data_IF_530512090395
#
_entry.id   IF_530512090395
#
_cell.length_a   1.000
_cell.length_b   1.000
_cell.length_c   1.000
_cell.angle_alpha   90.00
_cell.angle_beta   90.00
_cell.angle_gamma   90.00
#
_symmetry.space_group_name_H-M   'P 1'
#
loop_
_entity.id
_entity.type
_entity.pdbx_description
1 polymer ?
#
# COMPACT_ATOMS: atom_id res chain seq x y z
N UNK A 1 -44.36 11.70 -0.92
CA UNK A 1 -43.90 12.17 -1.59
C UNK A 1 -42.62 12.71 -1.05
N UNK A 2 -41.62 11.89 -0.02
CA UNK A 2 -40.65 12.25 0.64
C UNK A 2 -39.51 11.08 0.96
N UNK A 3 -39.40 10.73 -0.16
CA UNK A 3 -38.34 9.66 -0.56
C UNK A 3 -36.92 9.94 -1.56
N UNK A 4 -37.07 11.15 -1.98
CA UNK A 4 -36.22 11.76 -3.26
C UNK A 4 -34.61 12.31 -2.41
N UNK A 5 -35.29 12.69 -0.86
CA UNK A 5 -34.31 13.40 -0.75
C UNK A 5 -33.15 12.78 0.08
N UNK A 6 -33.28 11.55 0.46
CA UNK A 6 -32.14 10.27 1.03
C UNK A 6 -31.14 9.93 0.13
N UNK A 7 -31.61 9.67 -1.05
CA UNK A 7 -30.73 9.00 -1.90
C UNK A 7 -29.86 10.56 -2.71
N UNK A 8 -29.68 11.44 -3.13
CA UNK A 8 -29.46 12.94 -3.28
C UNK A 8 -28.27 13.02 -2.19
N UNK A 9 -28.06 12.54 -0.85
CA UNK A 9 -27.75 13.01 0.20
C UNK A 9 -26.27 12.12 0.29
N UNK A 10 -26.61 10.87 0.18
CA UNK A 10 -25.07 9.43 0.32
C UNK A 10 -24.48 9.73 -1.21
N UNK A 11 -24.89 10.40 -1.78
CA UNK A 11 -24.21 10.29 -3.42
C UNK A 11 -23.44 11.95 -3.12
N UNK A 12 -23.39 12.74 -2.46
CA UNK A 12 -22.91 14.14 -3.09
C UNK A 12 -22.16 14.63 -1.69
N UNK A 13 -21.58 13.29 -0.80
CA UNK A 13 -20.13 13.26 0.51
C UNK A 13 -18.95 12.07 0.46
N UNK A 14 -19.15 11.41 -1.02
CA UNK A 14 -17.88 10.34 -0.93
C UNK A 14 -17.13 10.95 -0.64
N UNK A 15 -16.55 12.36 -1.10
CA UNK A 15 -15.36 13.04 -0.81
C UNK A 15 -14.93 13.15 0.28
N UNK A 16 -15.91 13.15 1.64
CA UNK A 16 -15.24 13.33 2.81
C UNK A 16 -14.95 11.97 3.51
N UNK A 17 -15.11 10.88 3.19
CA UNK A 17 -14.42 9.36 3.23
C UNK A 17 -13.54 9.58 2.59
N UNK A 18 -12.60 10.05 1.39
CA UNK A 18 -12.36 10.39 0.72
C UNK A 18 -10.83 11.22 1.53
N UNK A 19 -11.47 12.13 1.88
CA UNK A 19 -10.47 13.41 2.68
C UNK A 19 -9.97 12.80 4.08
N UNK A 20 -10.93 11.92 4.64
CA UNK A 20 -10.79 11.29 5.95
C UNK A 20 -9.17 10.11 5.85
N UNK A 21 -9.95 9.51 4.69
CA UNK A 21 -9.06 8.38 4.59
C UNK A 21 -7.17 8.87 3.96
N UNK A 22 -7.62 9.45 3.06
CA UNK A 22 -5.89 10.06 2.59
C UNK A 22 -5.39 11.57 3.21
N UNK A 23 -6.38 12.25 3.85
CA UNK A 23 -5.92 13.95 4.40
C UNK A 23 -4.86 13.37 5.58
N UNK A 24 -4.71 12.18 6.51
CA UNK A 24 -3.76 12.12 7.32
C UNK A 24 -2.52 11.79 6.84
N UNK A 25 -2.81 10.11 5.52
CA UNK A 25 -1.59 10.00 4.87
C UNK A 25 -0.98 11.42 4.19
N UNK A 26 -1.60 11.96 3.24
CA UNK A 26 -1.10 13.68 2.57
C UNK A 26 -0.12 14.45 3.31
N UNK A 27 -0.69 14.56 4.80
CA UNK A 27 0.38 14.92 5.94
C UNK A 27 1.84 14.68 6.11
N UNK A 28 1.50 12.87 6.30
CA UNK A 28 2.05 11.90 6.59
C UNK A 28 3.45 11.98 5.65
N UNK A 29 2.81 11.32 4.24
CA UNK A 29 3.49 11.37 2.73
C UNK A 29 4.49 12.91 2.54
N UNK A 30 3.74 14.21 2.69
CA UNK A 30 4.78 14.95 2.57
C UNK A 30 5.77 15.35 3.58
N UNK A 31 5.77 14.97 4.63
CA UNK A 31 7.04 14.94 6.01
C UNK A 31 7.87 13.79 5.24
N UNK A 32 7.21 12.75 4.84
CA UNK A 32 8.39 11.22 4.56
C UNK A 32 8.90 11.88 3.08
N UNK A 33 8.24 12.50 2.49
CA UNK A 33 8.76 13.00 0.98
C UNK A 33 9.90 14.07 1.17
N UNK A 34 9.62 15.04 2.22
CA UNK A 34 10.86 16.48 2.73
C UNK A 34 12.03 15.45 3.01
N UNK A 35 12.04 14.52 4.18
CA UNK A 35 13.19 14.08 4.90
C UNK A 35 13.76 13.20 3.48
N UNK A 36 12.96 12.09 2.84
CA UNK A 36 13.74 11.86 1.68
C UNK A 36 14.90 12.43 1.16
N UNK A 37 13.67 13.60 0.66
CA UNK A 37 14.57 14.65 -0.36
C UNK A 37 15.86 15.22 0.00
N UNK A 38 15.77 15.28 1.20
CA UNK A 38 17.10 16.09 2.59
C UNK A 38 17.90 15.13 3.25
N UNK A 39 17.72 13.97 3.14
CA UNK A 39 18.69 12.86 3.04
C UNK A 39 19.39 12.23 2.11
N UNK A 40 18.84 12.58 0.58
CA UNK A 40 19.42 12.01 -0.39
C UNK A 40 19.73 13.36 -1.63
N UNK A 41 20.69 13.58 -2.09
CA UNK A 41 21.33 14.40 -2.78
C UNK A 41 20.39 14.39 -4.31
N UNK A 42 20.06 13.62 -4.84
CA UNK A 42 19.63 13.49 -6.14
C UNK A 42 18.14 13.89 -6.43
N UNK A 43 17.42 13.58 -4.81
CA UNK A 43 15.97 14.07 -4.72
C UNK A 43 15.92 15.31 -4.40
N UNK A 44 17.21 16.22 -3.54
CA UNK A 44 16.94 17.64 -3.23
C UNK A 44 16.46 18.32 -4.29
N UNK A 45 17.29 18.48 -5.31
CA UNK A 45 16.68 19.16 -6.34
C UNK A 45 14.99 19.42 -6.51
N UNK A 46 14.27 18.05 -6.11
CA UNK A 46 12.78 18.10 -5.77
C UNK A 46 12.13 18.62 -4.70
N UNK A 47 12.69 19.74 -4.32
CA UNK A 47 12.34 20.65 -3.57
C UNK A 47 12.30 22.28 -3.23
N UNK A 48 13.33 21.90 -4.63
CA UNK A 48 13.13 23.65 -5.89
C UNK A 48 13.76 24.87 -5.16
N UNK A 49 14.84 24.03 -3.90
CA UNK A 49 15.68 25.05 -3.11
C UNK A 49 15.17 25.87 -1.57
N UNK A 50 13.76 25.13 -1.39
CA UNK A 50 13.47 24.74 0.02
C UNK A 50 13.96 24.12 0.71
N UNK A 51 14.22 25.24 2.05
CA UNK A 51 15.23 24.57 3.22
C UNK A 51 14.08 24.83 4.87
N UNK A 52 14.60 23.27 5.12
CA UNK A 52 14.08 23.26 6.57
C UNK A 52 14.25 24.57 7.44
N UNK A 53 12.91 24.99 8.10
CA UNK A 53 12.58 26.15 8.73
C UNK A 53 12.57 27.49 8.16
N UNK A 54 12.11 27.69 6.43
CA UNK A 54 10.73 28.56 5.94
C UNK A 54 9.72 27.92 5.15
N UNK A 55 8.78 27.60 5.99
CA UNK A 55 7.20 27.03 5.75
C UNK A 55 6.93 28.18 5.05
N UNK A 56 6.43 28.41 3.60
CA UNK A 56 5.94 29.02 3.06
C UNK A 56 4.98 28.34 2.27
N UNK A 57 3.56 29.38 1.84
CA UNK A 57 3.05 28.57 1.12
C UNK A 57 2.98 28.05 0.09
N UNK A 58 3.80 28.37 -1.19
CA UNK A 58 4.57 27.35 -2.15
C UNK A 58 5.09 26.05 -1.81
N UNK A 59 5.72 26.11 -0.92
CA UNK A 59 6.28 25.04 -0.15
C UNK A 59 5.30 23.96 0.43
N UNK A 60 4.61 24.24 1.17
CA UNK A 60 3.18 23.73 1.49
C UNK A 60 2.26 22.88 0.90
N UNK A 61 2.15 23.66 -0.26
CA UNK A 61 1.03 23.29 -1.62
C UNK A 61 2.04 22.42 -2.40
N UNK A 62 3.19 22.35 -2.78
CA UNK A 62 4.50 21.41 -2.79
C UNK A 62 4.14 20.07 -2.33
N UNK A 63 4.37 20.27 -0.68
CA UNK A 63 4.55 19.05 -0.37
C UNK A 63 3.00 18.55 0.04
N UNK A 64 2.28 19.00 0.05
CA UNK A 64 0.94 18.25 -0.01
C UNK A 64 0.35 17.44 -1.02
N UNK A 65 0.86 18.12 -2.44
CA UNK A 65 0.85 17.50 -3.73
C UNK A 65 1.96 16.36 -3.77
N UNK A 66 3.01 16.32 -2.91
CA UNK A 66 4.01 14.99 -3.50
C UNK A 66 3.33 13.99 -2.10
N UNK A 67 2.51 14.56 -0.82
CA UNK A 67 2.33 13.73 0.15
C UNK A 67 1.43 12.94 -0.26
N UNK A 68 0.52 13.53 -1.19
CA UNK A 68 -1.09 13.65 -1.55
C UNK A 68 -0.55 12.05 -3.06
N UNK A 69 0.42 12.34 -3.60
CA UNK A 69 1.13 11.41 -4.59
C UNK A 69 1.47 10.17 -4.38
N UNK A 70 2.34 10.38 -3.01
CA UNK A 70 3.11 9.73 -2.20
C UNK A 70 2.14 8.40 -1.18
N UNK A 71 1.28 9.11 -0.77
CA UNK A 71 0.22 8.54 0.14
C UNK A 71 -0.35 7.45 -0.94
N UNK A 72 -0.61 8.01 -2.27
CA UNK A 72 -1.48 7.37 -3.62
C UNK A 72 -0.97 6.08 -3.34
N UNK A 73 0.46 6.13 -3.90
CA UNK A 73 1.97 4.76 -4.09
C UNK A 73 1.37 4.24 -2.94
N UNK A 74 1.98 4.65 -1.75
CA UNK A 74 1.87 3.89 -0.74
C UNK A 74 0.95 3.04 -0.26
N UNK A 75 -0.10 3.36 -0.23
CA UNK A 75 -1.64 3.04 -0.63
C UNK A 75 -1.66 1.36 -1.17
N UNK A 76 -1.04 1.24 -2.71
CA UNK A 76 -1.54 0.80 -3.50
C UNK A 76 -1.65 -1.33 -3.40
N UNK A 77 -0.73 -1.51 -2.02
CA UNK A 77 -0.99 -2.93 -1.53
C UNK A 77 -2.41 -3.34 -0.61
N UNK A 78 -3.19 -2.08 -0.24
CA UNK A 78 -4.74 -1.64 0.48
C UNK A 78 -5.50 -2.74 -1.01
N UNK A 79 -5.29 -1.72 -1.78
CA UNK A 79 -6.29 -1.91 -3.23
C UNK A 79 -5.95 -3.94 -4.06
N UNK A 80 -5.18 -4.22 -3.21
CA UNK A 80 -4.83 -5.53 -3.32
C UNK A 80 -5.43 -6.77 -2.66
N UNK A 81 -5.19 -6.13 -1.33
CA UNK A 81 -6.10 -6.81 -0.59
C UNK A 81 -7.66 -6.70 -0.39
N UNK A 82 -7.80 -5.41 -0.93
CA UNK A 82 -9.37 -5.69 -0.87
C UNK A 82 -10.00 -5.81 -1.98
N UNK A 83 -9.65 -5.87 -3.07
CA UNK A 83 -10.01 -6.83 -4.07
C UNK A 83 -9.85 -8.47 -4.13
N UNK A 84 -8.55 -9.08 -3.35
CA UNK A 84 -8.42 -10.22 -3.13
C UNK A 84 -9.28 -10.66 -1.65
N UNK A 85 -10.38 -9.93 -1.07
CA UNK A 85 -10.14 -10.00 0.41
C UNK A 85 -11.22 -11.08 0.86
N UNK A 86 -12.23 -11.94 -0.85
CA UNK A 86 -12.69 -13.23 -0.86
C UNK A 86 -11.96 -14.33 -0.40
N UNK A 87 -10.84 -13.92 -0.45
CA UNK A 87 -9.97 -15.10 -0.44
C UNK A 87 -9.96 -15.40 1.33
N UNK A 88 -10.24 -14.47 1.87
CA UNK A 88 -10.72 -14.67 3.63
C UNK A 88 -11.73 -14.95 4.04
N UNK A 89 -12.29 -15.87 3.30
CA UNK A 89 -13.68 -16.57 3.88
C UNK A 89 -13.93 -17.04 5.38
N UNK A 90 -14.05 -16.57 6.12
CA UNK A 90 -14.27 -16.70 7.77
C UNK A 90 -15.16 -17.65 8.08
N UNK A 91 -15.97 -18.50 7.25
CA UNK A 91 -16.56 -19.32 7.64
C UNK A 91 -16.16 -20.70 7.60
N UNK A 92 -15.11 -20.63 7.35
CA UNK A 92 -14.38 -22.01 6.74
C UNK A 92 -13.18 -22.58 8.42
N UNK A 93 -13.55 -23.73 8.61
CA UNK A 93 -12.63 -24.87 9.40
C UNK A 93 -11.28 -24.30 10.05
N UNK A 94 -11.09 -23.58 11.30
CA UNK A 94 -10.19 -23.57 11.93
C UNK A 94 -8.70 -23.68 11.51
N UNK A 95 -8.71 -25.39 11.15
CA UNK A 95 -7.39 -25.71 10.42
C UNK A 95 -7.26 -24.60 9.02
N UNK A 96 -8.06 -24.50 8.17
CA UNK A 96 -7.97 -23.50 6.69
C UNK A 96 -8.11 -22.08 7.30
N UNK A 97 -8.11 -21.71 8.42
CA UNK A 97 -7.71 -20.46 8.73
C UNK A 97 -6.75 -20.32 9.00
N UNK A 98 -5.65 -21.38 9.45
CA UNK A 98 -4.31 -21.55 10.24
C UNK A 98 -3.60 -21.61 8.81
N UNK A 99 -3.62 -22.37 7.70
CA UNK A 99 -3.13 -22.84 7.01
C UNK A 99 -2.83 -21.70 5.82
N UNK A 100 -4.46 -20.67 5.64
CA UNK A 100 -3.78 -19.24 5.23
C UNK A 100 -2.76 -18.25 5.67
N UNK A 101 -3.12 -18.43 6.78
CA UNK A 101 -2.24 -17.40 7.95
C UNK A 101 -0.45 -18.02 7.98
N UNK A 102 -0.29 -18.91 7.59
CA UNK A 102 0.95 -19.67 7.59
C UNK A 102 1.45 -19.43 6.08
N UNK A 103 0.62 -19.58 4.72
CA UNK A 103 0.76 -19.06 3.60
C UNK A 103 1.41 -17.45 3.59
N UNK A 104 0.47 -17.37 4.62
CA UNK A 104 0.75 -15.28 4.49
C UNK A 104 2.14 -15.16 4.76
N UNK A 105 2.47 -15.25 5.99
CA UNK A 105 3.69 -14.96 6.96
C UNK A 105 4.67 -15.73 6.88
N UNK A 106 4.63 -17.28 6.71
CA UNK A 106 5.67 -18.00 7.10
C UNK A 106 6.97 -17.66 5.83
N UNK A 107 6.30 -17.56 4.65
CA UNK A 107 7.72 -17.74 3.32
C UNK A 107 8.34 -16.36 3.74
N UNK A 108 7.69 -15.35 4.14
CA UNK A 108 8.66 -13.84 4.65
C UNK A 108 9.21 -14.00 5.83
N UNK A 109 9.09 -14.54 7.05
CA UNK A 109 9.39 -14.76 8.08
C UNK A 109 10.98 -15.78 7.41
N UNK A 110 10.75 -16.87 7.05
CA UNK A 110 11.86 -17.95 6.44
C UNK A 110 12.38 -16.99 5.84
N UNK A 111 12.65 -16.50 4.85
CA UNK A 111 13.18 -15.53 3.42
C UNK A 111 13.73 -14.35 4.68
N UNK A 112 13.38 -13.99 5.86
CA UNK A 112 14.08 -13.31 5.80
C UNK A 112 15.16 -13.40 7.08
N UNK A 113 14.95 -14.66 7.62
CA UNK A 113 15.72 -15.85 8.54
C UNK A 113 16.55 -16.09 7.91
N UNK A 114 16.69 -16.40 6.08
CA UNK A 114 17.57 -17.12 5.44
C UNK A 114 18.62 -15.55 4.80
N UNK A 115 17.59 -14.49 4.73
CA UNK A 115 18.51 -13.42 4.66
C UNK A 115 19.72 -12.93 5.65
N UNK A 116 18.91 -13.09 7.10
CA UNK A 116 19.76 -12.66 8.16
C UNK A 116 21.14 -13.32 8.38
N UNK A 117 20.74 -14.76 8.40
CA UNK A 117 21.94 -16.12 8.44
C UNK A 117 23.27 -15.80 6.96
N UNK A 118 23.14 -15.58 6.18
CA UNK A 118 23.52 -16.13 4.72
C UNK A 118 24.41 -14.46 4.60
N UNK A 119 23.99 -13.46 5.17
CA UNK A 119 25.26 -12.01 5.47
C UNK A 119 26.13 -12.61 6.52
N UNK A 120 27.26 -11.46 5.45
CA UNK A 120 28.80 -11.53 6.01
C UNK A 120 28.47 -10.89 6.90
N UNK A 121 27.86 -9.40 6.85
CA UNK A 121 27.89 -7.89 7.59
C UNK A 121 27.20 -8.40 9.37
N UNK A 122 27.78 -7.57 9.76
CA UNK A 122 27.83 -7.82 11.41
C UNK A 122 27.36 -6.01 11.30
N UNK A 123 26.63 -6.24 13.23
CA UNK A 123 25.70 -5.89 14.18
C UNK A 123 25.16 -4.75 13.21
N UNK A 124 24.89 -3.92 14.07
CA UNK A 124 24.12 -2.65 13.91
C UNK A 124 23.38 -2.57 12.29
N UNK A 125 23.95 -2.70 11.02
CA UNK A 125 24.00 -2.70 10.14
C UNK A 125 23.41 -3.94 9.23
N UNK A 126 23.80 -4.78 9.93
CA UNK A 126 22.81 -6.16 9.40
C UNK A 126 21.27 -6.24 10.06
N UNK A 127 21.42 -6.14 11.53
CA UNK A 127 20.02 -5.74 11.79
C UNK A 127 18.91 -4.96 11.10
N UNK A 128 19.65 -3.41 10.51
CA UNK A 128 18.96 -2.99 9.70
C UNK A 128 18.46 -3.26 8.47
N UNK A 129 19.50 -4.04 7.67
CA UNK A 129 19.56 -4.47 6.16
C UNK A 129 18.54 -5.77 6.32
N UNK A 130 18.36 -6.37 7.25
CA UNK A 130 17.47 -7.78 7.83
C UNK A 130 15.60 -6.49 8.00
N UNK A 131 15.52 -5.74 8.73
CA UNK A 131 14.65 -5.35 8.72
C UNK A 131 13.96 -4.51 7.49
N UNK A 132 14.74 -4.12 6.92
CA UNK A 132 14.35 -3.83 5.38
C UNK A 132 14.14 -4.41 4.65
N UNK A 133 14.65 -5.79 4.47
CA UNK A 133 14.39 -7.04 3.96
C UNK A 133 13.06 -7.18 4.78
N UNK A 134 12.92 -7.36 5.83
CA UNK A 134 11.91 -8.18 6.20
C UNK A 134 10.46 -7.37 5.89
N UNK A 135 10.39 -6.13 6.15
CA UNK A 135 9.53 -4.89 5.52
C UNK A 135 8.91 -5.41 4.13
N UNK A 136 10.03 -5.44 3.25
CA UNK A 136 9.78 -5.27 1.73
C UNK A 136 9.30 -6.94 1.47
N UNK A 137 9.65 -7.83 2.26
CA UNK A 137 8.72 -9.20 1.92
C UNK A 137 7.63 -9.68 2.52
N UNK A 138 7.30 -8.83 3.85
CA UNK A 138 6.19 -8.92 4.34
C UNK A 138 5.00 -8.50 3.67
N UNK A 139 5.30 -6.92 2.27
CA UNK A 139 4.31 -6.05 1.89
C UNK A 139 3.97 -7.20 0.78
N UNK A 140 5.51 -7.17 -0.17
CA UNK A 140 5.19 -7.71 -1.25
C UNK A 140 4.50 -9.26 -1.73
N UNK A 141 5.37 -9.99 -0.27
CA UNK A 141 4.62 -11.40 -0.69
C UNK A 141 3.35 -11.55 -0.63
N UNK A 142 2.82 -11.34 0.27
CA UNK A 142 1.56 -11.66 0.52
C UNK A 142 0.47 -10.49 -0.44
N UNK A 143 0.93 -9.67 -1.44
CA UNK A 143 0.36 -8.60 -2.23
C UNK A 143 0.33 -10.04 -3.63
N UNK A 144 1.51 -9.86 -4.01
CA UNK A 144 1.88 -10.87 -5.26
C UNK A 144 1.21 -12.33 -5.33
N UNK A 145 1.46 -12.67 -3.84
CA UNK A 145 0.52 -13.73 -3.41
C UNK A 145 -1.15 -13.39 -3.82
N UNK A 146 -1.28 -12.65 -3.06
CA UNK A 146 -3.42 -12.47 -3.06
C UNK A 146 -3.57 -12.12 -4.81
N UNK A 147 -3.08 -11.30 -5.25
CA UNK A 147 -3.28 -11.02 -6.86
C UNK A 147 -3.56 -12.00 -7.53
N UNK A 148 -2.23 -13.00 -7.91
CA UNK A 148 -1.82 -14.08 -8.56
C UNK A 148 -3.16 -15.15 -8.11
N UNK A 149 -3.70 -15.41 -6.70
CA UNK A 149 -4.68 -16.51 -6.49
C UNK A 149 -6.12 -15.58 -6.68
N UNK A 150 -6.31 -14.15 -6.95
CA UNK A 150 -7.07 -13.63 -7.77
C UNK A 150 -7.66 -13.82 -8.94
N UNK A 151 -6.98 -13.86 -9.68
CA UNK A 151 -6.77 -14.02 -11.31
C UNK A 151 -6.66 -14.80 -11.93
N UNK A 152 -6.62 -16.54 -10.67
CA UNK A 152 -6.94 -17.61 -10.92
C UNK A 152 -8.23 -18.28 -9.97
N UNK A 153 -9.05 -17.33 -9.73
CA UNK A 153 -10.23 -17.92 -8.79
C UNK A 153 -11.70 -16.61 -9.28
N UNK A 154 -11.32 -16.75 -10.70
CA UNK A 154 -12.51 -15.64 -11.24
C UNK A 154 -13.53 -15.77 -10.68
N UNK A 155 -14.05 -17.04 -10.54
CA UNK A 155 -15.51 -17.69 -10.48
C UNK A 155 -16.07 -17.10 -8.57
N UNK A 156 -15.19 -17.96 -7.84
CA UNK A 156 -15.73 -17.62 -6.31
C UNK A 156 -15.37 -16.11 -6.35
N UNK A 157 -14.49 -15.44 -7.50
CA UNK A 157 -14.92 -13.76 -6.61
C UNK A 157 -15.97 -13.14 -7.36
N UNK A 158 -16.45 -13.41 -8.52
CA UNK A 158 -17.39 -12.83 -8.82
C UNK A 158 -18.48 -13.23 -7.58
N UNK A 159 -19.08 -14.73 -7.58
CA UNK A 159 -20.30 -15.61 -6.54
C UNK A 159 -19.72 -14.51 -4.95
N UNK A 160 -18.46 -14.29 -4.73
CA UNK A 160 -18.18 -13.62 -3.47
C UNK A 160 -18.81 -11.80 -3.58
N UNK A 161 -18.89 -11.45 -4.94
CA UNK A 161 -19.23 -10.23 -4.93
C UNK A 161 -20.70 -9.83 -5.11
N UNK A 162 -21.01 -10.97 -6.04
CA UNK A 162 -22.15 -11.02 -6.23
C UNK A 162 -23.40 -10.78 -4.91
N UNK A 163 -22.96 -11.97 -3.95
CA UNK A 163 -23.43 -12.31 -2.67
C UNK A 163 -23.42 -11.15 -1.62
N UNK A 164 -22.28 -10.57 -2.11
CA UNK A 164 -22.11 -9.33 -0.86
C UNK A 164 -22.71 -8.68 -1.20
N UNK A 165 -23.33 -7.93 -2.99
CA UNK A 165 -23.80 -6.75 -3.77
C UNK A 165 -25.29 -7.28 -2.76
N UNK A 166 -25.82 -8.19 -3.06
CA UNK A 166 -27.34 -8.48 -2.56
C UNK A 166 -28.02 -8.27 -1.38
N UNK A 167 -26.79 -8.80 -0.30
CA UNK A 167 -26.68 -9.05 0.84
C UNK A 167 -26.61 -7.24 1.44
N UNK A 168 -25.96 -6.11 0.79
CA UNK A 168 -26.24 -5.14 1.20
C UNK A 168 -27.61 -4.60 0.50
N UNK A 169 -27.53 -4.52 -0.74
CA UNK A 169 -28.72 -4.16 -0.96
C UNK A 169 -30.04 -4.46 -0.29
N UNK A 170 -30.50 -5.26 0.65
CA UNK A 170 -31.04 -6.09 1.83
C UNK A 170 -30.94 -5.51 2.85
N UNK A 171 -29.39 -4.88 3.83
CA UNK A 171 -29.16 -5.42 4.84
C UNK A 171 -29.61 -2.84 5.24
N UNK A 172 -30.40 -2.89 5.90
CA UNK A 172 -30.63 -1.13 6.25
C UNK A 172 -30.07 -1.46 7.54
N UNK A 173 -29.31 0.07 7.79
CA UNK A 173 -29.41 0.28 9.10
C UNK A 173 -27.64 -0.08 9.83
N UNK A 174 -28.12 0.38 11.14
CA UNK A 174 -26.62 0.70 11.84
C UNK A 174 -24.80 -0.44 11.70
N UNK A 175 -25.22 -1.46 11.52
CA UNK A 175 -24.15 -2.48 10.85
C UNK A 175 -23.21 -2.24 10.09
N UNK A 176 -24.08 -1.99 9.21
CA UNK A 176 -23.08 -1.54 7.92
C UNK A 176 -22.64 -0.29 7.98
N UNK A 177 -23.01 0.53 8.64
CA UNK A 177 -22.69 1.75 8.76
C UNK A 177 -21.46 1.59 9.33
N UNK A 178 -21.55 1.06 10.84
CA UNK A 178 -20.41 0.69 11.61
C UNK A 178 -19.31 -0.10 11.05
N UNK A 179 -19.68 -0.82 10.15
CA UNK A 179 -18.34 -2.21 9.81
C UNK A 179 -17.70 -0.27 8.68
N UNK A 180 -18.18 0.03 7.92
CA UNK A 180 -17.99 0.90 6.89
C UNK A 180 -16.89 2.13 7.70
N UNK A 181 -17.06 2.23 8.77
CA UNK A 181 -16.50 3.34 9.55
C UNK A 181 -15.54 2.87 9.66
N UNK A 182 -15.94 1.78 10.51
CA UNK A 182 -14.45 0.95 11.00
C UNK A 182 -13.03 0.55 10.14
N UNK A 183 -13.68 0.00 9.02
CA UNK A 183 -12.84 -0.36 7.41
C UNK A 183 -12.01 1.15 7.18
N UNK A 184 -12.85 2.45 7.10
CA UNK A 184 -12.52 3.80 7.04
C UNK A 184 -11.21 3.66 7.80
N UNK A 185 -11.42 4.30 8.96
CA UNK A 185 -10.30 4.38 9.90
C UNK A 185 -9.37 3.10 10.05
N UNK A 186 -9.46 2.07 9.69
CA UNK A 186 -8.50 0.98 9.44
C UNK A 186 -7.68 1.36 8.39
N UNK A 187 -8.35 1.81 7.19
CA UNK A 187 -7.67 2.14 6.16
C UNK A 187 -6.29 2.92 6.16
N UNK A 188 -6.88 4.58 6.75
CA UNK A 188 -6.41 5.26 7.25
C UNK A 188 -4.81 5.58 7.55
N UNK A 189 -4.98 4.58 8.67
CA UNK A 189 -4.09 4.06 9.85
C UNK A 189 -3.40 3.18 8.61
N UNK A 190 -3.59 2.02 8.17
CA UNK A 190 -2.94 1.05 7.12
C UNK A 190 -2.22 1.85 6.04
N UNK A 191 -2.51 2.97 5.54
CA UNK A 191 -1.80 3.91 4.92
C UNK A 191 -0.32 4.52 5.38
N UNK A 192 -0.60 5.42 6.42
CA UNK A 192 0.35 5.53 7.59
C UNK A 192 1.17 4.40 7.91
N UNK A 193 0.46 3.43 7.64
CA UNK A 193 2.28 2.22 8.08
C UNK A 193 3.20 1.88 7.39
N UNK A 194 2.17 2.00 6.06
CA UNK A 194 2.70 1.87 4.12
C UNK A 194 3.79 2.68 4.00
N UNK A 195 3.07 3.83 4.47
CA UNK A 195 4.02 4.83 3.81
C UNK A 195 5.26 4.92 4.88
N UNK A 196 5.34 4.78 6.36
CA UNK A 196 6.95 4.35 6.99
C UNK A 196 7.53 3.27 6.22
N UNK A 197 7.15 2.84 6.03
CA UNK A 197 7.40 1.19 5.54
C UNK A 197 8.15 1.35 4.00
N UNK A 198 7.45 1.82 3.02
CA UNK A 198 7.97 2.42 1.57
C UNK A 198 9.22 3.83 2.02
N UNK A 199 8.79 4.52 2.93
CA UNK A 199 9.84 5.26 3.26
C UNK A 199 11.24 4.87 3.55
N UNK A 200 11.05 3.74 4.76
CA UNK A 200 12.49 3.43 5.30
C UNK A 200 13.12 2.15 4.20
N UNK A 201 12.25 1.45 3.16
CA UNK A 201 12.92 1.08 1.88
C UNK A 201 13.61 1.94 1.29
N UNK A 202 12.84 3.21 0.49
CA UNK A 202 13.55 4.24 -0.01
C UNK A 202 14.96 4.93 0.76
N UNK A 203 14.47 5.22 1.95
CA UNK A 203 16.05 5.76 2.09
C UNK A 203 17.36 4.47 2.39
N UNK A 204 16.70 3.45 2.71
CA UNK A 204 17.93 2.23 2.39
C UNK A 204 18.61 2.31 0.83
N UNK A 205 17.72 2.26 0.19
CA UNK A 205 17.93 2.31 -1.41
C UNK A 205 18.84 3.49 -1.50
N UNK A 206 18.87 4.55 -1.20
CA UNK A 206 19.33 6.03 -1.35
C UNK A 206 20.59 6.04 -0.66
N UNK A 207 20.85 5.25 0.14
CA UNK A 207 22.11 5.41 1.33
C UNK A 207 22.82 4.12 1.31
N UNK A 208 22.41 3.16 0.17
CA UNK A 208 22.80 1.68 -0.63
C UNK A 208 24.28 1.88 -0.10
N UNK A 209 24.59 2.46 -0.65
CA UNK A 209 26.42 2.31 -0.92
C UNK A 209 27.27 2.40 0.12
N UNK A 210 26.96 3.47 0.96
CA UNK A 210 27.20 3.92 2.25
C UNK A 210 26.91 2.65 3.60
N UNK A 211 25.81 1.90 2.79
CA UNK A 211 24.95 0.57 3.85
C UNK A 211 26.04 -0.45 3.33
N UNK A 212 26.42 -0.51 2.07
CA UNK A 212 27.40 -1.79 2.29
C UNK A 212 29.01 -1.85 2.24
N UNK A 213 29.18 -0.35 2.07
CA UNK A 213 30.94 0.09 2.59
C UNK A 213 31.60 -0.11 1.17
N UNK A 214 30.76 0.43 0.29
CA UNK A 214 31.40 -0.03 -1.45
C UNK A 214 32.28 1.42 -1.18
N UNK A 215 33.32 1.18 -1.98
CA UNK A 215 34.56 2.06 -2.33
C UNK A 215 34.68 3.09 -3.46
N UNK A 216 33.60 3.14 -4.45
CA UNK A 216 33.11 3.21 -5.25
C UNK A 216 31.44 4.55 -5.23
N UNK A 217 31.34 5.60 -4.98
CA UNK A 217 30.58 6.30 -5.16
C UNK A 217 29.74 6.14 -6.47
N UNK A 218 28.48 5.34 -5.93
CA UNK A 218 27.71 5.27 -7.59
C UNK A 218 27.46 6.61 -7.99
N UNK A 219 27.47 6.46 -9.25
CA UNK A 219 26.87 7.82 -10.35
C UNK A 219 24.99 7.59 -10.18
N UNK A 220 25.07 9.31 -10.41
CA UNK A 220 23.40 9.50 -9.66
C UNK A 220 22.51 8.71 -10.64
N UNK A 221 22.72 8.19 -12.09
CA UNK A 221 21.98 7.56 -12.47
C UNK A 221 21.54 6.55 -12.47
N UNK A 222 22.46 5.41 -11.66
CA UNK A 222 22.10 4.63 -10.59
C UNK A 222 21.52 4.01 -9.68
N UNK A 223 21.28 5.35 -8.51
CA UNK A 223 19.72 5.28 -7.71
C UNK A 223 18.82 5.70 -8.50
N UNK A 224 18.83 6.36 -9.76
CA UNK A 224 17.39 6.81 -10.35
C UNK A 224 16.69 5.31 -10.56
N UNK A 225 17.37 4.32 -10.90
CA UNK A 225 16.81 3.28 -11.56
C UNK A 225 16.46 2.31 -10.72
N UNK A 226 16.77 2.45 -9.48
CA UNK A 226 16.61 1.30 -8.58
C UNK A 226 15.24 2.36 -7.69
N UNK A 227 15.38 3.37 -7.73
CA UNK A 227 13.83 3.46 -7.01
C UNK A 227 12.59 3.64 -7.87
N UNK A 228 12.72 3.53 -9.20
CA UNK A 228 11.98 3.26 -10.09
C UNK A 228 11.72 1.82 -10.03
N UNK A 229 12.56 1.27 -9.76
CA UNK A 229 12.50 -0.15 -9.82
C UNK A 229 11.46 -0.94 -8.25
N UNK A 230 12.04 0.02 -7.12
CA UNK A 230 11.16 0.14 -6.26
C UNK A 230 10.07 0.07 -6.29
N UNK A 231 9.25 1.56 -6.78
CA UNK A 231 7.86 1.98 -6.96
C UNK A 231 7.12 0.93 -7.82
N UNK A 232 7.73 0.44 -8.95
CA UNK A 232 7.00 -0.51 -10.05
C UNK A 232 6.76 -1.72 -9.30
N UNK A 233 7.82 -2.41 -8.52
CA UNK A 233 7.76 -3.61 -8.21
C UNK A 233 6.39 -3.08 -6.64
N UNK A 234 6.25 -2.28 -6.40
CA UNK A 234 5.67 -2.07 -5.21
C UNK A 234 4.11 -1.82 -5.47
N UNK A 235 3.83 -1.31 -6.55
CA UNK A 235 2.74 -0.75 -7.40
C UNK A 235 2.11 -1.72 -8.65
N UNK A 236 3.23 -2.67 -9.12
CA UNK A 236 2.76 -3.89 -9.81
C UNK A 236 1.68 -4.45 -9.66
N UNK A 237 1.76 -4.88 -8.53
CA UNK A 237 0.20 -5.83 -7.90
C UNK A 237 -0.95 -4.80 -8.05
N UNK A 238 -1.06 -3.99 -7.35
CA UNK A 238 -2.25 -3.15 -7.47
C UNK A 238 -2.73 -2.41 -8.85
N UNK A 239 -1.59 -2.45 -10.45
CA UNK A 239 -1.95 -2.35 -11.51
C UNK A 239 -2.50 -3.62 -12.30
N UNK A 240 -2.55 -4.65 -11.50
CA UNK A 240 -2.94 -5.57 -12.23
C UNK A 240 -4.21 -6.13 -11.42
N UNK A 241 -4.61 -5.23 -10.28
CA UNK A 241 -6.34 -5.49 -9.95
C UNK A 241 -6.84 -4.95 -11.16
N UNK A 242 -6.66 -4.08 -12.37
CA UNK A 242 -7.43 -3.81 -13.91
C UNK A 242 -7.57 -4.65 -14.16
N UNK A 243 -6.68 -5.93 -14.58
CA UNK A 243 -7.64 -6.79 -15.11
C UNK A 243 -8.49 -7.93 -14.31
N UNK A 244 -8.17 -7.59 -13.14
CA UNK A 244 -9.79 -8.35 -12.45
C UNK A 244 -10.88 -7.65 -12.58
N UNK A 245 -11.20 -5.95 -12.97
CA UNK A 245 -12.21 -5.42 -13.43
C UNK A 245 -12.54 -5.58 -14.40
N UNK A 246 -11.31 -5.94 -15.27
CA UNK A 246 -12.20 -6.45 -16.89
C UNK A 246 -12.44 -7.53 -17.00
N UNK A 247 -11.50 -8.20 -15.75
CA UNK A 247 -12.23 -9.59 -16.08
C UNK A 247 -13.92 -9.94 -15.41
N UNK A 248 -14.44 -8.94 -14.31
CA UNK A 248 -15.94 -8.48 -13.81
C UNK A 248 -16.61 -8.03 -15.09
N UNK A 249 -16.63 -7.40 -16.04
CA UNK A 249 -17.23 -6.69 -16.63
C UNK A 249 -17.43 -7.87 -18.33
N UNK A 250 -16.34 -8.47 -18.14
CA UNK A 250 -16.55 -9.57 -19.53
C UNK A 250 -17.60 -10.16 -19.24
N UNK A 251 -17.56 -10.76 -17.76
CA UNK A 251 -18.42 -11.90 -17.60
C UNK A 251 -20.06 -11.27 -17.47
N UNK A 252 -19.84 -9.50 -16.88
CA UNK A 252 -21.31 -8.96 -17.56
C UNK A 252 -21.49 -9.14 -18.86
N UNK A 253 -21.08 -8.79 -19.56
CA UNK A 253 -21.30 -9.03 -21.01
C UNK A 253 -21.78 -10.21 -21.50
N UNK A 254 -21.78 -11.46 -21.05
CA UNK A 254 -21.90 -12.61 -21.30
C UNK A 254 -23.35 -13.19 -20.36
N UNK A 255 -23.99 -12.53 -19.56
CA UNK A 255 -25.09 -12.23 -19.27
C UNK A 255 -26.36 -12.03 -19.53
#
# INVERSE_FOLDING_TARGET
MAQSDQDNSSSSRWWEFYAVRYGMGTVVGGVVFFFLCNTNPALKPMLFGAEAGKIDGPLLTLLAGYGLAYCYIASAPILVFHAGRFLLDVGQSKKTSIWRVLLIFLPPLVGTAAFFFSRTSTGPMLYFLSSVFAFAAFVLWPQYLTIFLTLFRTKELLQFYEKLAGKRGTAEGGLVDSYKHLREHGNSFSIVVLEIVLAIILFAAGNFDVTIGATVAATKDTHVLLYVGIILLWILPAALVWLVGTLFEREFSSA
#
